data_IF_275331075401
#
_entry.id   IF_275331075401
#
_cell.length_a   1.000
_cell.length_b   1.000
_cell.length_c   1.000
_cell.angle_alpha   90.00
_cell.angle_beta   90.00
_cell.angle_gamma   90.00
#
_symmetry.space_group_name_H-M   'P 1'
#
loop_
_entity.id
_entity.type
_entity.pdbx_description
1 polymer ?
#
# COMPACT_ATOMS: atom_id res chain seq x y z
N UNK A 1 -6.71 -2.69 0.94
CA UNK A 1 -6.14 -3.24 -0.50
C UNK A 1 -5.59 -1.93 -1.27
N UNK A 2 -4.29 -1.74 -1.92
CA UNK A 2 -4.51 -0.77 -2.82
C UNK A 2 -4.16 -1.24 -4.11
N UNK A 3 -4.10 -0.42 -5.04
CA UNK A 3 -3.81 -0.62 -6.81
C UNK A 3 -2.92 1.04 -7.02
N UNK A 4 -2.23 0.57 -8.33
CA UNK A 4 -2.04 1.56 -8.82
C UNK A 4 -2.69 2.19 -10.57
N UNK A 5 -3.01 2.97 -10.81
CA UNK A 5 -3.78 3.00 -11.91
C UNK A 5 -3.26 4.51 -12.53
N UNK A 6 -2.93 4.34 -13.84
CA UNK A 6 -2.24 5.64 -14.42
C UNK A 6 -1.53 6.77 -13.85
N UNK A 7 -0.74 5.79 -13.00
CA UNK A 7 0.68 6.30 -11.83
C UNK A 7 0.19 6.90 -10.99
N UNK A 8 -1.70 6.69 -10.64
CA UNK A 8 -2.34 7.18 -9.73
C UNK A 8 -2.22 5.97 -8.44
N UNK A 9 -1.95 6.48 -7.04
CA UNK A 9 -2.32 5.35 -6.33
C UNK A 9 -3.44 5.95 -5.67
N UNK A 10 -4.22 4.05 -5.24
CA UNK A 10 -5.38 4.26 -4.98
C UNK A 10 -5.43 3.46 -3.09
N UNK A 11 -6.05 3.39 -2.55
CA UNK A 11 -6.81 2.70 -1.88
C UNK A 11 -8.19 2.42 -1.45
N UNK A 12 -8.74 0.76 -1.09
CA UNK A 12 -9.59 0.40 -1.28
C UNK A 12 -10.15 0.84 0.20
N UNK A 13 -11.78 1.38 0.63
CA UNK A 13 -12.45 1.30 1.80
C UNK A 13 -13.72 0.60 1.97
N UNK A 14 -14.21 -0.11 2.48
CA UNK A 14 -15.21 -0.71 2.60
C UNK A 14 -16.32 0.40 2.71
N UNK A 15 -17.57 0.51 1.21
CA UNK A 15 -18.49 1.46 1.61
C UNK A 15 -18.50 2.63 0.91
N UNK A 16 -16.91 2.74 0.35
CA UNK A 16 -17.16 4.26 -0.17
C UNK A 16 -16.24 3.78 -1.64
N UNK A 17 -15.51 2.33 -1.84
CA UNK A 17 -14.83 2.04 -2.80
C UNK A 17 -13.16 2.67 -3.00
N UNK A 18 -12.58 2.79 -4.36
CA UNK A 18 -11.31 3.31 -4.52
C UNK A 18 -11.13 4.68 -3.95
N UNK A 19 -9.91 5.36 -3.01
CA UNK A 19 -10.03 6.65 -3.03
C UNK A 19 -8.45 6.31 -3.30
N UNK A 20 -8.15 8.02 -3.47
CA UNK A 20 -6.93 8.07 -4.08
C UNK A 20 -6.25 8.34 -2.93
N UNK A 21 -5.02 7.61 -2.75
CA UNK A 21 -3.94 7.43 -1.64
C UNK A 21 -3.26 9.19 -1.51
N UNK A 22 -3.39 10.02 -0.60
CA UNK A 22 -2.60 11.46 -0.69
C UNK A 22 -1.92 11.47 0.64
N UNK A 23 -1.92 10.27 1.11
CA UNK A 23 -1.35 9.73 2.44
C UNK A 23 0.24 8.62 1.95
N UNK A 24 0.25 8.82 0.49
CA UNK A 24 1.21 7.66 0.36
C UNK A 24 1.64 6.36 1.10
N UNK A 25 0.71 6.06 1.96
CA UNK A 25 0.41 4.71 2.14
C UNK A 25 1.17 3.61 1.46
N UNK A 26 0.51 3.48 -0.02
CA UNK A 26 0.60 2.05 -0.76
C UNK A 26 2.36 2.29 -0.71
N UNK A 27 2.57 3.44 -1.58
CA UNK A 27 3.97 4.07 -1.80
C UNK A 27 5.29 3.50 -0.49
N UNK A 28 5.23 3.97 0.67
CA UNK A 28 5.44 3.54 1.83
C UNK A 28 5.72 2.36 1.76
N UNK A 29 4.77 1.42 2.11
CA UNK A 29 4.80 -0.14 2.09
C UNK A 29 5.45 -0.45 1.16
N UNK A 30 5.77 -0.24 -0.13
CA UNK A 30 6.61 -0.94 -1.44
C UNK A 30 7.76 -0.52 -1.65
N UNK A 31 7.93 0.67 -0.42
CA UNK A 31 9.65 1.24 -0.49
C UNK A 31 10.23 0.55 0.89
N UNK A 32 9.42 0.34 1.75
CA UNK A 32 10.10 0.06 3.15
C UNK A 32 9.82 0.86 3.90
N UNK A 33 9.06 2.01 3.55
CA UNK A 33 9.17 3.05 4.49
C UNK A 33 9.00 2.81 5.98
N UNK A 34 9.95 3.19 7.11
CA UNK A 34 9.61 2.47 8.23
C UNK A 34 9.48 3.97 9.46
N UNK A 35 8.47 4.28 10.06
CA UNK A 35 8.03 5.68 10.95
C UNK A 35 8.93 5.26 12.02
N UNK A 36 9.42 4.52 12.17
CA UNK A 36 10.02 4.62 13.55
C UNK A 36 11.33 4.89 13.60
N UNK A 37 11.95 4.89 12.61
CA UNK A 37 13.60 5.10 12.16
C UNK A 37 13.64 7.20 12.36
N UNK A 38 14.79 7.36 12.87
CA UNK A 38 14.53 9.33 12.81
C UNK A 38 14.82 9.34 11.36
N UNK A 39 14.48 11.00 10.89
CA UNK A 39 13.68 11.25 9.58
C UNK A 39 14.90 11.36 8.99
N UNK A 40 16.51 11.42 9.46
CA UNK A 40 17.83 11.87 8.90
C UNK A 40 18.48 9.94 8.54
N UNK A 41 17.78 9.21 9.25
CA UNK A 41 18.24 7.78 8.84
C UNK A 41 18.64 7.40 7.70
N UNK A 42 19.51 6.70 7.34
CA UNK A 42 19.35 5.60 5.93
C UNK A 42 18.67 4.44 5.86
N UNK A 43 18.36 4.45 6.79
CA UNK A 43 17.45 3.22 6.90
C UNK A 43 15.88 3.37 7.07
N UNK A 44 15.49 4.58 6.72
CA UNK A 44 13.67 4.75 7.03
C UNK A 44 13.13 4.73 5.88
N UNK A 45 14.16 4.09 4.44
CA UNK A 45 13.48 3.32 3.63
C UNK A 45 14.47 2.41 3.25
N UNK A 46 13.64 0.97 2.30
CA UNK A 46 14.28 -0.13 2.29
C UNK A 46 14.15 -1.12 3.31
N UNK A 47 13.36 -1.16 4.49
CA UNK A 47 13.11 -2.02 5.78
C UNK A 47 12.01 -2.69 4.77
N UNK A 48 12.95 -4.42 4.50
CA UNK A 48 12.97 -5.69 4.09
C UNK A 48 11.40 -6.01 4.61
N UNK A 49 11.44 -5.91 5.88
CA UNK A 49 10.47 -6.43 6.80
C UNK A 49 8.77 -5.85 6.86
N UNK A 50 8.73 -4.86 6.49
CA UNK A 50 7.77 -3.82 5.75
C UNK A 50 7.22 -4.39 4.41
N UNK A 51 8.23 -4.88 3.51
CA UNK A 51 7.80 -4.97 2.35
C UNK A 51 7.51 -6.36 1.96
N UNK A 52 8.04 -6.91 3.07
CA UNK A 52 7.89 -8.57 3.14
C UNK A 52 5.99 -8.62 3.94
N UNK A 53 5.08 -7.61 4.38
CA UNK A 53 3.97 -7.46 4.76
C UNK A 53 3.06 -7.33 3.33
N UNK A 54 3.79 -6.92 2.51
CA UNK A 54 2.58 -6.54 1.15
C UNK A 54 2.99 -7.58 -0.27
N UNK A 55 1.64 -8.10 -0.22
CA UNK A 55 1.79 -9.55 -1.24
C UNK A 55 0.97 -9.06 -2.75
N UNK A 56 1.46 -9.18 -3.91
CA UNK A 56 0.83 -8.75 -4.83
C UNK A 56 -0.28 -10.07 -5.41
N UNK A 57 -1.59 -9.98 -5.71
CA UNK A 57 -2.64 -10.50 -5.51
C UNK A 57 -3.07 -9.81 -7.40
N UNK A 58 -4.17 -11.17 -8.09
CA UNK A 58 -4.41 -10.64 -9.31
C UNK A 58 -5.70 -9.92 -8.80
N UNK A 59 -5.90 -8.90 -10.00
CA UNK A 59 -7.27 -8.25 -9.89
C UNK A 59 -8.55 -9.16 -9.53
N UNK A 60 -8.76 -10.44 -9.97
CA UNK A 60 -9.92 -11.41 -10.36
C UNK A 60 -9.76 -11.88 -8.65
N UNK A 61 -8.89 -11.85 -8.07
CA UNK A 61 -8.82 -11.95 -6.46
C UNK A 61 -8.91 -11.17 -5.81
N UNK A 62 -9.06 -9.94 -5.65
CA UNK A 62 -9.62 -8.44 -5.12
C UNK A 62 -10.70 -8.08 -4.96
N UNK A 63 -11.34 -8.71 -6.36
CA UNK A 63 -12.36 -8.37 -6.34
C UNK A 63 -13.72 -9.35 -5.31
N UNK A 64 -12.94 -11.11 -5.42
CA UNK A 64 -13.46 -11.64 -4.12
C UNK A 64 -13.30 -11.08 -2.75
N UNK A 65 -12.09 -10.96 -2.38
CA UNK A 65 -11.96 -10.23 -1.42
C UNK A 65 -12.81 -8.87 -1.05
N UNK A 66 -12.86 -8.10 -1.83
CA UNK A 66 -13.90 -6.83 -1.88
C UNK A 66 -15.54 -7.35 -1.72
N UNK A 67 -15.77 -8.38 -2.05
CA UNK A 67 -17.26 -8.72 -2.51
C UNK A 67 -17.63 -9.20 -1.15
N UNK A 68 -16.60 -9.94 -0.07
CA UNK A 68 -16.34 -10.13 1.29
C UNK A 68 -16.43 -9.38 2.30
N UNK A 69 -16.14 -8.21 2.02
CA UNK A 69 -15.71 -7.24 3.25
C UNK A 69 -16.64 -6.01 3.43
#
# INVERSE_FOLDING_TARGET
MGKEEDYVPYLYKPGEGWIADNDNVLMDRFMGYDDSEPADSPYKIGNTSIMDLVEEIREKEVEKFIENL
#
